data_IF_902609617463
#
_entry.id   IF_902609617463
#
_cell.length_a   1.000
_cell.length_b   1.000
_cell.length_c   1.000
_cell.angle_alpha   90.00
_cell.angle_beta   90.00
_cell.angle_gamma   90.00
#
_symmetry.space_group_name_H-M   'P 1'
#
loop_
_entity.id
_entity.type
_entity.pdbx_description
1 polymer ?
#
# COMPACT_ATOMS: atom_id res chain seq x y z
N UNK A 1 -6.46 -5.01 -8.23
CA UNK A 1 -5.29 -3.99 -7.91
C UNK A 1 -6.23 -2.74 -6.71
N UNK A 2 -5.73 -2.69 -4.94
CA UNK A 2 -5.97 -1.40 -4.49
C UNK A 2 -5.35 -0.38 -4.24
N UNK A 3 -5.85 0.65 -3.80
CA UNK A 3 -5.56 2.22 -3.73
C UNK A 3 -5.59 2.45 -2.18
N UNK A 4 -4.76 2.43 -1.30
CA UNK A 4 -4.57 2.66 0.17
C UNK A 4 -4.10 3.64 0.33
N UNK A 5 -4.63 4.37 0.67
CA UNK A 5 -4.46 6.13 0.32
C UNK A 5 -3.90 6.48 1.93
N UNK A 6 -4.43 7.51 2.77
CA UNK A 6 -3.40 8.02 3.53
C UNK A 6 -3.26 6.78 4.46
N UNK A 7 -3.87 5.59 5.05
CA UNK A 7 -2.83 4.24 5.28
C UNK A 7 -1.57 4.27 5.49
N UNK A 8 -1.44 4.33 3.82
CA UNK A 8 0.32 4.09 3.81
C UNK A 8 1.07 4.80 4.39
N UNK A 9 0.65 5.75 5.25
CA UNK A 9 1.13 7.04 5.84
C UNK A 9 1.41 6.35 7.52
N UNK A 10 0.50 5.87 7.80
CA UNK A 10 0.58 5.57 9.17
C UNK A 10 1.46 4.63 9.77
N UNK A 11 1.72 4.56 10.68
CA UNK A 11 3.05 4.40 11.44
C UNK A 11 2.82 3.37 12.35
N UNK A 12 1.15 3.00 12.32
CA UNK A 12 1.15 1.80 12.93
C UNK A 12 0.23 0.46 12.08
N UNK A 13 0.11 -0.81 11.92
CA UNK A 13 -0.49 -1.97 11.63
C UNK A 13 -2.17 -1.46 11.60
N UNK A 14 -2.70 -0.85 10.50
CA UNK A 14 -4.40 -0.85 10.44
C UNK A 14 -4.63 -2.07 9.99
N UNK A 15 -5.50 -2.58 10.41
CA UNK A 15 -6.66 -3.26 10.09
C UNK A 15 -7.73 -2.80 9.21
N UNK A 16 -7.86 -2.63 7.64
CA UNK A 16 -8.60 -2.48 6.69
C UNK A 16 -9.83 -3.02 6.46
N UNK A 17 -10.98 -2.57 6.41
CA UNK A 17 -12.09 -3.33 6.51
C UNK A 17 -12.69 -2.63 5.11
N UNK A 18 -12.81 -3.48 4.00
CA UNK A 18 -13.30 -3.58 2.93
C UNK A 18 -14.05 -4.94 2.60
N UNK A 19 -15.17 -4.44 3.48
CA UNK A 19 -16.34 -5.04 3.12
C UNK A 19 -17.67 -4.18 2.70
N UNK A 20 -18.57 -4.79 1.63
CA UNK A 20 -19.63 -4.13 1.29
C UNK A 20 -20.60 -4.33 2.66
N UNK A 21 -20.67 -3.50 3.72
CA UNK A 21 -21.11 -3.67 5.38
C UNK A 21 -22.81 -2.71 4.98
N UNK A 22 -22.39 -1.66 4.43
CA UNK A 22 -22.89 -0.67 4.21
C UNK A 22 -24.87 -1.27 4.85
N UNK A 23 -25.24 -2.26 3.93
CA UNK A 23 -26.67 -2.88 3.94
C UNK A 23 -26.65 -3.75 5.59
N UNK A 24 -25.97 -3.59 6.14
CA UNK A 24 -26.83 -4.40 7.23
C UNK A 24 -27.18 -3.66 8.47
N UNK A 25 -26.41 -2.28 7.77
CA UNK A 25 -27.05 -0.90 9.07
C UNK A 25 -28.83 -0.77 8.87
N UNK A 26 -28.25 -0.19 7.04
CA UNK A 26 -29.99 -0.23 6.90
C UNK A 26 -30.93 -1.12 6.47
N UNK A 27 -30.85 -2.79 6.09
CA UNK A 27 -31.57 -3.48 5.83
C UNK A 27 -32.32 -4.68 7.22
N UNK A 28 -30.92 -4.47 7.90
CA UNK A 28 -30.88 -5.11 8.83
C UNK A 28 -30.94 -4.56 10.27
N UNK A 29 -30.35 -3.55 10.67
CA UNK A 29 -30.68 -2.80 11.73
C UNK A 29 -29.07 -3.25 12.47
N UNK A 30 -28.24 -3.95 11.88
CA UNK A 30 -27.38 -4.29 12.58
C UNK A 30 -26.18 -3.19 12.64
N UNK A 31 -25.38 -2.54 13.46
CA UNK A 31 -24.20 -1.84 13.55
C UNK A 31 -22.87 -2.54 13.59
N UNK A 32 -22.41 -2.52 12.62
CA UNK A 32 -20.51 -2.73 13.05
C UNK A 32 -19.48 -2.15 13.68
N UNK A 33 -19.41 -1.88 14.77
CA UNK A 33 -18.68 -0.58 15.40
C UNK A 33 -17.21 -0.84 15.49
N UNK A 34 -16.73 -1.19 13.94
CA UNK A 34 -15.32 -1.79 13.69
C UNK A 34 -14.60 -0.72 14.01
N UNK A 35 -14.31 0.84 13.91
CA UNK A 35 -13.40 2.14 14.72
C UNK A 35 -13.13 1.72 16.46
N UNK A 36 -14.00 1.26 17.30
CA UNK A 36 -13.64 0.57 18.40
C UNK A 36 -12.50 -0.41 18.61
N UNK A 37 -12.24 -0.80 17.39
CA UNK A 37 -11.35 -1.64 17.48
C UNK A 37 -10.28 -1.66 16.70
N UNK A 38 -9.97 -0.22 16.15
CA UNK A 38 -9.03 -0.06 15.52
C UNK A 38 -9.13 0.04 13.61
N UNK A 39 -10.25 -0.91 13.69
CA UNK A 39 -10.17 -1.39 12.07
C UNK A 39 -10.73 -0.17 11.44
N UNK A 40 -10.15 0.29 10.45
CA UNK A 40 -9.88 1.54 9.38
C UNK A 40 -11.15 0.79 8.14
N UNK A 41 -12.47 1.65 8.27
CA UNK A 41 -13.32 1.53 6.99
C UNK A 41 -13.97 2.65 6.79
N UNK A 42 -14.23 2.76 4.72
CA UNK A 42 -14.55 3.74 4.74
C UNK A 42 -16.15 4.14 5.10
N UNK A 43 -16.38 5.68 4.59
CA UNK A 43 -17.46 6.11 5.22
C UNK A 43 -18.83 5.24 4.47
N UNK A 44 -19.54 5.08 5.25
CA UNK A 44 -20.55 4.19 4.87
C UNK A 44 -20.28 2.90 4.61
N UNK A 45 -19.11 2.23 5.04
CA UNK A 45 -18.23 1.26 4.90
C UNK A 45 -18.44 0.33 3.15
N UNK A 46 -18.38 1.97 2.30
CA UNK A 46 -18.69 1.32 0.94
C UNK A 46 -17.03 0.51 0.16
N UNK A 47 -16.90 -0.10 -1.16
CA UNK A 47 -16.24 -0.60 -1.25
C UNK A 47 -15.08 0.17 -1.84
N UNK A 48 -15.33 1.43 -2.34
CA UNK A 48 -14.57 2.40 -2.83
C UNK A 48 -14.46 3.34 -1.87
N UNK A 49 -13.97 3.94 -1.84
CA UNK A 49 -13.38 5.60 -0.76
C UNK A 49 -11.92 6.07 -0.49
N UNK A 50 -11.85 7.32 0.15
CA UNK A 50 -10.50 7.39 0.35
C UNK A 50 -9.31 6.87 1.41
N UNK A 51 -9.78 5.99 1.98
CA UNK A 51 -9.24 4.59 2.83
C UNK A 51 -8.72 3.74 2.33
N UNK A 52 -9.52 3.19 1.17
CA UNK A 52 -9.38 2.28 0.61
C UNK A 52 -10.25 1.97 -0.90
N UNK A 53 -9.59 1.92 -1.76
CA UNK A 53 -10.47 1.46 -2.92
C UNK A 53 -9.72 0.91 -3.81
N UNK A 54 -10.46 -0.28 -4.16
CA UNK A 54 -10.53 -1.60 -4.97
C UNK A 54 -10.81 -1.43 -6.46
N UNK A 55 -10.27 -2.29 -7.18
CA UNK A 55 -10.50 -1.40 -8.86
C UNK A 55 -10.52 -3.25 -9.02
N UNK A 56 -11.94 -3.35 -10.12
CA UNK A 56 -12.29 -4.60 -10.17
C UNK A 56 -11.76 -4.61 -12.01
N UNK A 57 -11.93 -5.97 -12.58
CA UNK A 57 -11.54 -6.02 -13.73
C UNK A 57 -12.67 -5.30 -14.86
N UNK A 58 -13.84 -5.31 -14.10
CA UNK A 58 -15.42 -5.13 -15.01
C UNK A 58 -15.91 -4.06 -14.89
N UNK A 59 -15.87 -2.68 -13.95
CA UNK A 59 -15.79 -1.48 -13.92
C UNK A 59 -15.00 -0.47 -13.45
N UNK A 60 -14.02 -0.44 -13.60
CA UNK A 60 -12.70 0.60 -12.81
C UNK A 60 -11.46 0.65 -13.79
N UNK A 61 -11.28 -0.47 -14.26
CA UNK A 61 -10.17 -0.60 -15.00
C UNK A 61 -9.85 -0.72 -16.61
N UNK A 62 -10.83 0.64 -16.89
CA UNK A 62 -10.98 0.28 -18.63
C UNK A 62 -11.54 -0.77 -19.30
N UNK A 63 -11.28 -0.78 -20.76
CA UNK A 63 -11.29 -2.29 -21.13
C UNK A 63 -10.43 -3.60 -20.65
N UNK A 64 -11.04 -4.04 -19.35
CA UNK A 64 -9.11 -5.21 -19.23
C UNK A 64 -9.88 -6.43 -20.02
N UNK A 65 -8.87 -7.05 -20.79
CA UNK A 65 -9.31 -7.96 -21.69
C UNK A 65 -9.36 -9.34 -20.51
N UNK A 66 -10.55 -10.38 -20.62
CA UNK A 66 -10.69 -11.49 -19.89
C UNK A 66 -11.11 -12.56 -20.99
N UNK A 67 -11.14 -14.12 -20.78
CA UNK A 67 -11.93 -14.57 -21.33
C UNK A 67 -13.66 -15.42 -20.23
N UNK A 68 -14.45 -15.19 -20.49
CA UNK A 68 -15.52 -15.91 -19.29
C UNK A 68 -15.46 -17.09 -19.39
N UNK A 69 -15.69 -17.63 -18.16
CA UNK A 69 -15.67 -19.29 -18.42
C UNK A 69 -16.40 -20.04 -19.59
N UNK A 70 -17.33 -19.50 -19.97
CA UNK A 70 -17.93 -19.98 -21.10
C UNK A 70 -16.62 -20.06 -23.03
N UNK A 71 -15.16 -19.42 -22.49
CA UNK A 71 -14.39 -18.99 -23.39
C UNK A 71 -14.67 -18.23 -23.98
N UNK A 72 -15.95 -17.27 -23.85
CA UNK A 72 -15.94 -15.68 -24.47
C UNK A 72 -14.82 -14.68 -24.81
N UNK A 73 -14.12 -14.34 -26.05
CA UNK A 73 -13.55 -13.04 -25.38
C UNK A 73 -14.38 -11.74 -24.73
N UNK A 74 -13.88 -11.38 -23.62
CA UNK A 74 -14.55 -10.17 -23.47
C UNK A 74 -13.09 -9.02 -23.71
N UNK A 75 -13.55 -7.83 -23.86
CA UNK A 75 -12.64 -7.08 -24.57
C UNK A 75 -11.21 -7.01 -25.07
N UNK A 76 -11.49 -8.44 -26.40
CA UNK A 76 -10.63 -9.07 -26.74
C UNK A 76 -9.88 -10.17 -26.35
N UNK A 77 -10.36 -10.54 -25.14
CA UNK A 77 -10.01 -11.65 -24.72
C UNK A 77 -8.47 -11.82 -24.21
N UNK A 78 -7.26 -10.92 -24.76
CA UNK A 78 -5.90 -11.39 -24.65
C UNK A 78 -5.94 -9.78 -24.89
N UNK A 79 -4.96 -8.85 -24.23
CA UNK A 79 -4.07 -7.75 -24.00
C UNK A 79 -3.94 -7.53 -25.23
N UNK A 80 -3.10 -8.38 -26.12
CA UNK A 80 -2.52 -8.22 -27.22
C UNK A 80 -3.78 -7.61 -28.28
N UNK A 81 -5.13 -8.25 -27.95
CA UNK A 81 -6.19 -7.94 -28.58
C UNK A 81 -6.98 -6.93 -28.64
N UNK A 82 -6.65 -6.07 -27.66
CA UNK A 82 -7.37 -4.73 -27.13
C UNK A 82 -6.71 -3.27 -27.31
N UNK A 83 -7.16 -2.62 -28.33
CA UNK A 83 -6.18 -1.08 -27.92
C UNK A 83 -5.81 -0.38 -26.92
N UNK A 84 -4.65 -0.26 -26.26
CA UNK A 84 -4.36 0.37 -25.55
C UNK A 84 -4.89 1.91 -25.04
N UNK A 85 -5.05 2.65 -26.50
CA UNK A 85 -5.64 3.94 -26.12
C UNK A 85 -7.24 4.16 -25.71
N UNK A 86 -8.17 2.86 -26.11
CA UNK A 86 -9.38 2.91 -25.94
C UNK A 86 -9.53 2.48 -24.38
N UNK A 87 -8.73 1.32 -23.85
CA UNK A 87 -8.30 0.86 -22.92
C UNK A 87 -8.25 1.74 -21.93
N UNK A 88 -7.41 3.00 -22.11
CA UNK A 88 -6.44 4.07 -21.09
C UNK A 88 -7.80 4.91 -20.70
N UNK A 89 -8.42 5.53 -22.20
CA UNK A 89 -9.52 6.47 -22.44
C UNK A 89 -10.83 6.26 -21.39
N UNK A 90 -10.19 4.77 -21.03
CA UNK A 90 -11.93 4.48 -20.07
C UNK A 90 -11.69 4.31 -18.87
N UNK A 91 -10.37 4.12 -18.83
CA UNK A 91 -9.68 3.61 -17.24
C UNK A 91 -8.52 4.77 -16.94
N UNK A 92 -8.79 5.55 -16.28
CA UNK A 92 -8.33 6.67 -15.44
C UNK A 92 -6.57 5.95 -14.63
N UNK A 93 -5.97 5.79 -15.28
CA UNK A 93 -4.08 5.23 -15.27
C UNK A 93 -3.50 5.63 -15.70
N UNK A 94 -3.54 6.78 -15.50
CA UNK A 94 -2.30 7.92 -15.97
C UNK A 94 -1.31 8.32 -14.60
N UNK A 95 -1.76 7.58 -13.30
CA UNK A 95 -0.82 7.53 -12.13
C UNK A 95 0.45 6.50 -12.12
N UNK A 96 -0.34 5.22 -12.96
CA UNK A 96 0.32 4.17 -12.79
C UNK A 96 1.58 4.09 -13.89
N UNK A 97 1.05 4.36 -14.97
CA UNK A 97 1.90 4.83 -15.91
C UNK A 97 3.17 6.17 -16.28
N UNK A 98 2.56 6.35 -15.33
CA UNK A 98 3.73 7.90 -15.31
C UNK A 98 4.59 7.35 -14.45
N UNK A 99 4.30 6.87 -13.52
CA UNK A 99 5.41 6.05 -12.31
C UNK A 99 6.17 4.67 -12.95
N UNK A 100 5.63 3.81 -13.56
CA UNK A 100 6.15 3.17 -14.55
C UNK A 100 7.13 3.48 -14.89
N UNK A 101 7.30 4.80 -16.08
CA UNK A 101 7.97 5.30 -16.69
C UNK A 101 8.71 6.24 -15.89
N UNK A 102 8.79 6.53 -14.93
CA UNK A 102 9.84 7.28 -13.90
C UNK A 102 10.71 6.80 -13.51
N UNK A 103 10.07 5.29 -12.80
CA UNK A 103 11.21 4.10 -12.48
C UNK A 103 12.39 3.61 -13.91
N UNK A 104 11.70 3.51 -14.94
CA UNK A 104 12.36 2.73 -16.26
C UNK A 104 13.60 3.66 -16.19
N UNK A 105 12.91 5.31 -16.52
CA UNK A 105 13.79 6.71 -16.83
C UNK A 105 14.91 6.78 -15.53
N UNK A 106 14.47 6.24 -14.40
CA UNK A 106 15.49 6.37 -13.29
C UNK A 106 16.50 5.44 -13.63
N UNK A 107 16.75 4.29 -14.12
CA UNK A 107 17.07 2.92 -14.13
C UNK A 107 18.18 3.31 -15.42
N UNK A 108 17.28 3.78 -16.23
CA UNK A 108 17.97 4.14 -17.59
C UNK A 108 17.46 5.62 -18.03
N UNK A 109 18.31 6.30 -17.80
CA UNK A 109 18.51 8.42 -17.95
C UNK A 109 18.63 8.62 -19.44
N UNK A 110 19.75 7.02 -19.84
CA UNK A 110 20.39 7.78 -21.34
C UNK A 110 19.25 7.14 -22.81
N UNK A 111 18.02 6.48 -22.11
CA UNK A 111 16.93 5.51 -23.15
C UNK A 111 16.38 6.24 -23.93
N UNK A 112 15.70 5.91 -25.28
CA UNK A 112 14.74 7.34 -25.66
C UNK A 112 13.52 6.77 -25.14
N UNK A 113 12.88 7.32 -25.22
CA UNK A 113 11.76 7.53 -24.51
C UNK A 113 10.88 6.28 -24.74
N UNK A 114 10.53 6.07 -25.79
CA UNK A 114 9.84 4.87 -26.46
C UNK A 114 10.38 3.71 -26.14
N UNK A 115 12.01 3.44 -25.31
CA UNK A 115 12.05 2.14 -24.91
C UNK A 115 11.66 2.17 -24.04
N UNK A 116 12.07 3.24 -22.74
CA UNK A 116 11.68 3.40 -21.91
C UNK A 116 10.20 3.20 -21.28
N UNK A 117 9.60 3.47 -22.48
CA UNK A 117 8.04 3.15 -22.45
C UNK A 117 7.79 1.44 -22.35
N UNK A 118 8.36 0.96 -23.78
CA UNK A 118 8.04 -0.44 -24.16
C UNK A 118 8.92 -1.25 -22.50
N UNK A 119 9.69 -0.88 -21.71
CA UNK A 119 10.31 -1.55 -21.08
C UNK A 119 9.49 -1.45 -19.46
N UNK A 120 9.30 -0.55 -19.33
CA UNK A 120 7.89 -0.33 -18.41
C UNK A 120 6.67 -0.76 -18.53
N UNK A 121 6.36 -1.22 -19.83
CA UNK A 121 4.90 -1.81 -20.16
C UNK A 121 5.15 -3.49 -19.97
N UNK A 122 6.48 -4.00 -20.46
CA UNK A 122 6.78 -5.22 -20.56
C UNK A 122 7.07 -5.91 -18.91
N UNK A 123 7.52 -4.68 -18.05
CA UNK A 123 7.60 -5.07 -16.51
C UNK A 123 6.41 -5.20 -15.48
N UNK A 124 5.61 -4.35 -16.26
CA UNK A 124 3.99 -3.97 -15.75
C UNK A 124 3.33 -5.46 -16.18
N UNK A 125 3.30 -5.80 -17.23
CA UNK A 125 2.56 -7.00 -17.98
C UNK A 125 2.99 -8.15 -17.18
N UNK A 126 4.23 -8.60 -16.51
CA UNK A 126 5.43 -10.16 -15.99
C UNK A 126 5.00 -10.17 -14.65
N UNK A 127 4.96 -8.09 -14.49
CA UNK A 127 4.68 -8.59 -12.89
C UNK A 127 3.06 -9.14 -12.15
N UNK A 128 2.11 -8.90 -13.81
CA UNK A 128 0.94 -9.36 -13.58
C UNK A 128 0.49 -10.70 -13.62
N UNK A 129 1.61 -11.91 -14.60
CA UNK A 129 1.27 -12.85 -15.20
C UNK A 129 1.29 -13.80 -13.14
N UNK A 130 2.05 -13.27 -12.39
CA UNK A 130 2.41 -14.17 -11.35
C UNK A 130 0.96 -14.48 -9.86
N UNK A 131 0.17 -13.67 -10.21
CA UNK A 131 -1.05 -13.45 -9.42
C UNK A 131 -1.85 -14.97 -9.38
N UNK A 132 -2.10 -15.87 -10.45
CA UNK A 132 -3.10 -17.09 -10.30
C UNK A 132 -2.17 -18.40 -10.15
N UNK A 133 -2.51 -18.14 -8.61
CA UNK A 133 -2.81 -19.41 -8.12
C UNK A 133 -3.18 -19.38 -6.59
N UNK A 134 -4.28 -20.71 -6.54
CA UNK A 134 -5.28 -20.66 -5.68
C UNK A 134 -4.61 -20.93 -4.33
N UNK A 135 -5.37 -20.82 -2.86
CA UNK A 135 -5.60 -22.30 -2.26
C UNK A 135 -7.13 -21.97 -1.71
N UNK A 136 -7.92 -22.99 -1.60
CA UNK A 136 -8.96 -23.99 -0.70
C UNK A 136 -8.73 -24.81 0.18
N UNK A 137 -7.60 -24.70 0.97
CA UNK A 137 -6.98 -26.39 1.19
C UNK A 137 -6.50 -26.14 2.81
N UNK A 138 -6.50 -25.47 3.21
CA UNK A 138 -6.05 -24.53 4.87
C UNK A 138 -7.03 -24.59 5.48
N UNK A 139 -7.99 -25.01 6.68
CA UNK A 139 -8.99 -25.12 7.80
C UNK A 139 -7.66 -25.14 8.86
N UNK A 140 -7.45 -24.72 9.75
CA UNK A 140 -6.40 -25.34 11.33
C UNK A 140 -5.32 -26.09 10.75
N UNK A 141 -4.55 -26.44 9.68
CA UNK A 141 -3.55 -27.11 9.45
C UNK A 141 -1.93 -26.38 9.49
N UNK A 142 -0.88 -26.97 10.09
CA UNK A 142 0.14 -26.06 10.12
C UNK A 142 0.33 -26.07 8.59
N UNK A 143 0.35 -26.87 7.36
CA UNK A 143 0.29 -25.75 6.42
C UNK A 143 -0.32 -24.53 6.13
N UNK A 144 -1.38 -23.85 7.15
CA UNK A 144 -1.76 -22.89 6.90
C UNK A 144 -0.70 -21.52 7.24
N UNK A 145 0.20 -21.91 8.56
CA UNK A 145 0.77 -20.61 8.79
C UNK A 145 2.31 -20.89 7.45
N UNK A 146 2.34 -22.10 7.43
CA UNK A 146 3.47 -21.93 5.96
C UNK A 146 3.30 -21.30 5.12
N UNK A 147 1.87 -21.66 4.29
CA UNK A 147 1.19 -20.66 3.22
C UNK A 147 1.37 -19.03 3.67
N UNK A 148 0.52 -18.84 4.64
CA UNK A 148 0.80 -17.56 5.24
C UNK A 148 2.25 -16.83 5.25
N UNK A 149 2.98 -17.43 6.06
CA UNK A 149 4.38 -17.06 6.61
C UNK A 149 5.12 -16.91 5.03
N UNK A 150 5.54 -17.82 3.86
CA UNK A 150 5.88 -17.26 2.46
C UNK A 150 5.75 -16.83 1.77
N UNK A 151 4.02 -16.28 1.70
CA UNK A 151 3.81 -15.46 0.65
C UNK A 151 3.92 -14.18 1.61
N UNK A 152 3.82 -14.13 2.60
CA UNK A 152 4.47 -12.61 3.61
C UNK A 152 5.91 -12.44 3.16
N UNK A 153 6.68 -13.38 3.18
CA UNK A 153 8.28 -13.40 3.14
C UNK A 153 8.30 -12.83 2.25
N UNK A 154 7.98 -13.51 1.06
CA UNK A 154 8.12 -12.94 -0.38
C UNK A 154 7.61 -11.87 -0.81
N UNK A 155 6.72 -11.00 -0.25
CA UNK A 155 5.90 -9.99 -0.56
C UNK A 155 7.15 -8.70 0.44
N UNK A 156 7.78 -8.84 1.46
CA UNK A 156 8.54 -8.11 2.25
C UNK A 156 10.10 -8.42 1.39
N UNK A 157 10.16 -9.22 1.27
CA UNK A 157 11.25 -9.45 0.33
C UNK A 157 11.34 -8.38 -0.85
N UNK A 158 10.30 -8.97 -1.83
CA UNK A 158 10.42 -7.75 -2.76
C UNK A 158 10.49 -6.70 -2.83
N UNK A 159 9.45 -5.88 -1.42
CA UNK A 159 9.33 -4.75 -0.93
C UNK A 159 10.68 -4.34 -0.49
N UNK A 160 11.47 -4.77 0.07
CA UNK A 160 13.15 -4.52 0.57
C UNK A 160 14.11 -4.28 -0.70
N UNK A 161 13.86 -5.04 -1.69
CA UNK A 161 14.35 -5.00 -3.08
C UNK A 161 14.05 -3.57 -3.77
N UNK A 162 12.77 -3.45 -4.16
CA UNK A 162 12.27 -2.16 -4.84
C UNK A 162 12.89 -1.04 -4.65
N UNK A 163 13.67 -0.85 -3.35
CA UNK A 163 13.98 1.04 -3.18
C UNK A 163 15.37 0.39 -2.31
N UNK A 164 15.85 2.03 -2.27
CA UNK A 164 17.41 1.64 -1.67
C UNK A 164 17.24 2.32 -0.24
N UNK A 165 16.11 3.55 -0.49
CA UNK A 165 15.87 4.37 0.92
C UNK A 165 15.16 3.91 1.70
N UNK A 166 14.13 2.98 1.20
CA UNK A 166 13.37 2.42 2.37
C UNK A 166 12.33 1.14 1.58
N UNK A 167 11.91 -0.02 2.54
CA UNK A 167 11.00 -0.76 2.52
C UNK A 167 9.48 -0.41 2.12
N UNK A 168 8.86 -1.00 0.51
CA UNK A 168 7.70 -0.47 0.41
C UNK A 168 6.57 -0.97 1.14
N UNK A 169 5.34 0.08 1.47
CA UNK A 169 4.59 -0.87 2.65
C UNK A 169 4.03 -1.92 1.57
N UNK A 170 4.02 -3.10 2.85
CA UNK A 170 3.21 -4.69 2.18
C UNK A 170 2.04 -4.25 3.00
N UNK A 171 0.99 -4.39 2.11
CA UNK A 171 -0.53 -4.61 2.98
C UNK A 171 -1.17 -5.74 2.91
N UNK A 172 -1.41 -6.81 3.36
CA UNK A 172 -1.67 -8.53 3.44
C UNK A 172 -3.51 -8.14 3.27
N UNK A 173 -4.20 -9.24 2.15
CA UNK A 173 -5.09 -9.27 1.46
C UNK A 173 -5.23 -11.05 2.89
N UNK A 174 -6.36 -10.27 4.21
CA UNK A 174 -7.00 -11.60 4.44
C UNK A 174 -8.57 -11.53 4.28
N UNK A 175 -8.78 -12.91 4.26
CA UNK A 175 -10.01 -13.27 4.31
C UNK A 175 -10.92 -13.42 5.83
N UNK A 176 -12.18 -12.44 6.30
CA UNK A 176 -12.62 -12.57 7.48
C UNK A 176 -13.26 -14.16 7.79
N UNK A 177 -13.42 -14.86 6.68
CA UNK A 177 -14.13 -16.14 6.77
C UNK A 177 -13.44 -17.33 6.01
N UNK A 178 -13.42 -18.58 6.09
CA UNK A 178 -12.92 -19.21 5.23
C UNK A 178 -13.25 -19.37 3.91
N UNK A 179 -12.56 -19.63 2.91
CA UNK A 179 -12.89 -19.22 1.45
C UNK A 179 -14.05 -20.06 0.86
N UNK A 180 -15.09 -19.70 0.04
CA UNK A 180 -16.46 -20.12 -0.35
C UNK A 180 -17.49 -20.48 0.95
N UNK A 181 -17.06 -20.31 2.30
CA UNK A 181 -17.63 -20.61 3.59
C UNK A 181 -18.20 -19.03 4.15
N UNK A 182 -19.31 -19.80 5.13
CA UNK A 182 -19.18 -18.34 6.10
C UNK A 182 -19.02 -18.67 7.82
N UNK A 183 -17.92 -20.07 7.43
CA UNK A 183 -16.93 -20.21 8.83
C UNK A 183 -16.27 -19.27 9.53
N UNK A 184 -16.27 -18.61 10.84
CA UNK A 184 -15.34 -18.15 10.89
C UNK A 184 -14.01 -18.66 11.69
N UNK A 185 -12.62 -18.04 11.06
CA UNK A 185 -11.56 -18.29 11.71
C UNK A 185 -11.56 -18.35 12.45
N UNK A 186 -10.94 -19.49 13.25
CA UNK A 186 -10.27 -19.86 14.93
C UNK A 186 -9.26 -18.85 15.49
N UNK A 187 -9.34 -18.69 17.18
CA UNK A 187 -8.02 -18.00 17.57
C UNK A 187 -6.69 -18.31 16.56
N UNK A 188 -7.01 -19.53 16.77
CA UNK A 188 -4.89 -19.59 16.03
C UNK A 188 -4.94 -19.15 14.53
N UNK A 189 -6.16 -18.97 13.60
CA UNK A 189 -6.51 -18.73 12.06
C UNK A 189 -5.93 -17.40 12.34
N UNK A 190 -6.29 -17.01 13.20
CA UNK A 190 -6.48 -14.87 13.53
C UNK A 190 -4.34 -14.96 13.65
N UNK A 191 -3.99 -15.54 14.51
CA UNK A 191 -2.60 -15.47 15.16
C UNK A 191 -1.53 -16.14 13.34
N UNK A 192 -1.92 -16.67 12.88
CA UNK A 192 -1.55 -17.51 11.97
C UNK A 192 -1.62 -16.60 10.56
N UNK A 193 -2.70 -15.32 10.26
CA UNK A 193 -2.69 -14.79 9.54
C UNK A 193 -1.99 -13.17 9.58
N UNK A 194 -2.95 -12.97 10.71
CA UNK A 194 -3.15 -11.53 11.02
C UNK A 194 -1.95 -11.30 12.06
N UNK A 195 -1.55 -11.90 13.01
CA UNK A 195 -0.48 -12.17 13.80
C UNK A 195 1.09 -12.23 13.33
N UNK A 196 0.81 -13.16 12.09
CA UNK A 196 1.82 -13.62 11.09
C UNK A 196 2.39 -12.46 10.25
N UNK A 197 1.39 -11.88 9.79
CA UNK A 197 1.78 -10.71 8.67
C UNK A 197 2.43 -9.48 9.94
N UNK A 198 1.78 -9.37 11.03
CA UNK A 198 1.96 -8.24 11.79
C UNK A 198 4.01 -8.61 12.37
N UNK A 199 4.06 -9.60 12.33
CA UNK A 199 5.30 -10.16 13.42
C UNK A 199 6.03 -9.66 12.28
N UNK A 200 6.21 -10.20 10.71
CA UNK A 200 6.63 -10.19 9.48
C UNK A 200 6.86 -9.00 9.06
N UNK A 201 6.39 -7.76 9.70
CA UNK A 201 6.52 -6.32 9.37
C UNK A 201 6.02 -5.70 8.51
N UNK A 202 4.33 -6.53 7.72
CA UNK A 202 3.52 -6.37 7.18
C UNK A 202 2.86 -4.54 7.33
N UNK A 203 2.45 -3.54 6.60
CA UNK A 203 2.07 -2.61 6.82
C UNK A 203 1.19 -2.43 7.35
N UNK A 204 0.10 -3.43 7.03
CA UNK A 204 -1.40 -3.67 7.12
C UNK A 204 -1.58 -4.48 6.62
N UNK A 205 -3.18 -5.15 7.21
CA UNK A 205 -4.16 -6.27 6.75
C UNK A 205 -5.40 -5.80 5.86
N UNK A 206 -5.86 -6.30 4.96
CA UNK A 206 -7.09 -5.56 4.44
C UNK A 206 -7.94 -7.18 4.51
N UNK A 207 -8.93 -7.20 5.52
CA UNK A 207 -10.22 -7.24 5.48
C UNK A 207 -11.40 -7.36 4.39
N UNK A 208 -10.92 -8.63 3.50
CA UNK A 208 -12.22 -8.43 2.08
C UNK A 208 -12.94 -9.34 1.91
N UNK A 209 -13.79 -9.42 1.77
CA UNK A 209 -14.94 -10.11 1.29
C UNK A 209 -16.38 -10.03 2.15
N UNK A 210 -17.59 -10.22 1.42
CA UNK A 210 -18.85 -9.43 2.27
C UNK A 210 -19.42 -11.28 2.82
N UNK A 211 -20.57 -10.70 3.68
CA UNK A 211 -21.31 -11.69 4.24
C UNK A 211 -23.00 -11.88 3.29
N UNK A 212 -23.49 -12.96 3.66
CA UNK A 212 -24.69 -13.19 3.88
C UNK A 212 -25.68 -12.61 4.98
N UNK A 213 -25.08 -12.65 5.82
CA UNK A 213 -25.27 -12.81 7.53
C UNK A 213 -24.87 -11.45 8.24
N UNK A 214 -25.66 -10.24 8.26
CA UNK A 214 -24.76 -9.24 8.80
C UNK A 214 -24.85 -9.74 10.98
N UNK A 215 -25.73 -10.24 11.50
CA UNK A 215 -25.27 -11.23 12.60
C UNK A 215 -24.40 -11.68 13.06
N UNK A 216 -23.76 -12.67 12.29
CA UNK A 216 -22.32 -13.30 12.16
C UNK A 216 -21.33 -12.47 12.37
N UNK A 217 -21.59 -10.88 11.44
CA UNK A 217 -20.52 -10.48 11.36
C UNK A 217 -20.23 -9.69 12.67
N UNK A 218 -21.16 -8.88 12.97
CA UNK A 218 -21.36 -8.29 14.45
C UNK A 218 -20.75 -9.30 15.30
N UNK A 219 -21.30 -10.69 15.52
CA UNK A 219 -20.63 -11.36 16.76
C UNK A 219 -19.64 -11.72 16.40
N UNK A 220 -18.58 -11.68 15.80
CA UNK A 220 -17.14 -12.74 15.19
C UNK A 220 -16.63 -10.85 15.31
N UNK A 221 -17.00 -9.76 14.83
CA UNK A 221 -16.01 -8.37 15.40
C UNK A 221 -16.40 -8.02 16.70
N UNK A 222 -17.41 -8.19 17.22
CA UNK A 222 -17.61 -7.69 18.32
C UNK A 222 -17.03 -9.44 19.49
N UNK A 223 -16.74 -10.49 19.08
CA UNK A 223 -16.37 -11.21 19.29
C UNK A 223 -14.67 -11.48 19.04
N UNK A 224 -14.59 -12.54 18.82
CA UNK A 224 -12.74 -13.04 18.60
C UNK A 224 -11.96 -11.64 17.33
N UNK A 225 -13.08 -11.20 16.54
CA UNK A 225 -11.87 -10.86 15.60
C UNK A 225 -11.27 -9.32 16.14
N UNK A 226 -12.03 -8.33 16.61
CA UNK A 226 -11.99 -7.33 16.85
C UNK A 226 -11.38 -6.89 18.51
N UNK A 227 -11.13 -7.55 19.42
CA UNK A 227 -10.17 -8.01 20.67
C UNK A 227 -9.21 -7.92 19.98
N UNK A 228 -8.86 -9.27 19.15
CA UNK A 228 -7.30 -10.04 18.73
C UNK A 228 -6.90 -8.74 17.97
N UNK A 229 -7.71 -7.89 16.64
CA UNK A 229 -6.77 -7.02 15.95
C UNK A 229 -6.44 -5.59 16.88
N UNK A 230 -7.27 -5.58 17.97
CA UNK A 230 -6.97 -4.38 19.39
C UNK A 230 -5.57 -5.08 20.16
N UNK A 231 -5.09 -6.46 20.35
CA UNK A 231 -4.29 -7.18 21.09
C UNK A 231 -3.14 -6.82 20.09
N UNK A 232 -2.88 -7.49 18.99
CA UNK A 232 -1.99 -6.96 18.11
C UNK A 232 -1.26 -5.54 17.56
N UNK A 233 -2.55 -4.70 17.00
CA UNK A 233 -2.14 -3.58 17.56
C UNK A 233 -1.73 -3.04 18.03
N UNK A 234 -2.03 -3.01 19.16
CA UNK A 234 -1.59 -2.58 20.39
C UNK A 234 -0.47 -2.64 20.72
N UNK A 235 0.16 -4.10 20.72
CA UNK A 235 1.66 -4.76 21.10
C UNK A 235 2.31 -4.11 19.68
N UNK A 236 2.21 -4.09 18.57
CA UNK A 236 2.94 -3.35 17.49
C UNK A 236 3.46 -1.75 18.27
N UNK A 237 2.26 -1.10 18.52
CA UNK A 237 2.23 0.41 18.67
C UNK A 237 3.42 0.41 19.98
N UNK A 238 3.14 -0.39 21.43
CA UNK A 238 3.94 -0.65 21.70
C UNK A 238 5.28 -0.65 22.19
N UNK A 239 5.38 -1.83 21.22
CA UNK A 239 6.71 -2.60 20.78
C UNK A 239 7.63 -1.33 20.06
N UNK A 240 7.05 -0.44 18.96
CA UNK A 240 7.77 0.41 18.49
C UNK A 240 7.72 1.58 19.34
N UNK A 241 6.86 1.68 20.35
CA UNK A 241 7.68 3.35 21.18
C UNK A 241 8.69 2.55 22.03
N UNK A 242 8.55 1.80 22.71
CA UNK A 242 9.68 1.12 23.69
C UNK A 242 11.21 0.85 22.85
N UNK A 243 11.04 0.03 21.59
CA UNK A 243 12.54 -0.32 20.92
C UNK A 243 12.44 0.54 20.17
N UNK A 244 11.72 1.07 19.39
CA UNK A 244 11.86 2.21 17.94
C UNK A 244 11.72 3.65 18.08
N UNK A 245 11.64 4.35 19.03
CA UNK A 245 11.40 5.74 19.25
C UNK A 245 10.10 6.16 18.05
N UNK A 246 8.93 5.15 18.06
CA UNK A 246 8.27 5.15 17.20
C UNK A 246 7.90 5.72 15.66
N UNK A 247 9.20 5.75 15.62
CA UNK A 247 9.83 6.11 14.20
C UNK A 247 10.15 4.48 13.18
N UNK A 248 9.44 3.26 13.46
CA UNK A 248 9.83 1.85 12.84
C UNK A 248 8.83 1.15 13.15
N UNK A 249 8.53 0.31 12.51
CA UNK A 249 7.66 -1.25 12.63
C UNK A 249 8.78 -2.61 13.83
N UNK A 250 8.25 -3.00 14.72
CA UNK A 250 8.70 -4.24 14.93
C UNK A 250 8.64 -5.59 13.69
N UNK A 251 9.39 -5.75 13.88
CA UNK A 251 9.81 -7.27 12.81
C UNK A 251 10.82 -8.19 13.61
N UNK A 252 10.05 -9.39 13.34
CA UNK A 252 10.63 -10.79 14.07
C UNK A 252 12.32 -10.96 13.31
N UNK A 253 13.10 -11.12 14.28
CA UNK A 253 14.16 -11.41 14.59
C UNK A 253 14.40 -12.70 13.39
N UNK A 254 14.18 -13.78 14.01
CA UNK A 254 14.11 -15.45 13.30
C UNK A 254 12.91 -15.49 12.49
N UNK A 255 12.86 -15.30 11.35
CA UNK A 255 12.12 -15.89 10.22
C UNK A 255 11.33 -17.00 10.43
N UNK A 256 11.75 -17.86 11.03
CA UNK A 256 11.67 -19.07 11.01
C UNK A 256 11.18 -19.59 12.68
N UNK A 257 11.09 -18.70 13.47
CA UNK A 257 10.32 -18.69 14.86
C UNK A 257 9.13 -18.44 14.79
N UNK A 258 8.24 -19.27 15.73
CA UNK A 258 7.05 -19.09 15.54
C UNK A 258 6.33 -17.48 16.79
N UNK A 259 7.60 -16.64 16.57
CA UNK A 259 6.93 -15.67 17.52
C UNK A 259 6.22 -14.35 17.55
N UNK A 260 5.46 -14.03 17.92
CA UNK A 260 4.12 -13.31 17.29
C UNK A 260 4.24 -12.09 18.40
N UNK A 261 3.65 -10.66 17.80
CA UNK A 261 3.29 -9.51 18.48
C UNK A 261 2.04 -9.75 19.63
N UNK A 262 2.02 -9.99 20.88
CA UNK A 262 1.05 -9.97 21.23
C UNK A 262 1.16 -9.49 22.62
N UNK A 263 0.13 -8.55 23.02
CA UNK A 263 0.20 -8.15 24.67
C UNK A 263 0.23 -9.16 25.35
N UNK A 264 1.04 -9.14 27.11
CA UNK A 264 0.58 -9.66 27.92
C UNK A 264 -0.66 -9.62 28.36
N UNK A 265 -1.36 -11.06 28.81
CA UNK A 265 -2.49 -10.79 29.33
C UNK A 265 -2.51 -10.01 30.54
N UNK A 266 -1.72 -10.57 31.62
CA UNK A 266 -1.45 -10.35 32.63
C UNK A 266 -1.54 -9.06 32.94
N UNK A 267 -1.45 -8.37 31.98
CA UNK A 267 -1.11 -6.87 32.66
C UNK A 267 -1.95 -5.72 31.79
N UNK A 268 -2.44 -6.60 30.46
CA UNK A 268 -3.62 -5.75 29.64
C UNK A 268 -4.72 -6.81 29.50
N UNK A 269 -5.79 -6.05 30.42
CA UNK A 269 -7.28 -6.31 29.83
C UNK A 269 -8.39 -5.73 29.88
N UNK A 270 -9.01 -6.36 28.59
CA UNK A 270 -9.57 -5.70 27.79
C UNK A 270 -10.95 -5.52 28.43
N UNK A 271 -11.12 -3.93 28.70
CA UNK A 271 -13.03 -3.83 28.90
C UNK A 271 -12.99 -3.38 28.23
N UNK A 272 -14.68 -3.40 27.51
CA UNK A 272 -15.51 -2.52 26.94
C UNK A 272 -15.65 -1.19 28.32
N UNK A 273 -15.62 0.25 27.49
CA UNK A 273 -16.00 1.44 28.65
C UNK A 273 -17.19 2.09 28.40
N UNK A 274 -18.30 1.98 28.07
CA UNK A 274 -19.41 2.40 27.88
C UNK A 274 -19.94 3.67 28.14
N UNK A 275 -19.29 4.44 28.52
CA UNK A 275 -18.68 6.15 28.58
C UNK A 275 -17.94 7.18 27.84
N UNK A 276 -17.20 6.33 26.42
CA UNK A 276 -16.43 6.16 25.52
C UNK A 276 -16.48 5.66 24.32
N UNK A 277 -17.01 5.87 22.86
CA UNK A 277 -17.23 5.16 21.87
C UNK A 277 -16.16 4.21 21.41
N UNK A 278 -15.59 3.16 22.07
CA UNK A 278 -14.31 2.91 22.18
C UNK A 278 -14.15 1.65 22.95
N UNK A 279 -13.18 0.65 22.39
CA UNK A 279 -12.61 -0.20 23.37
C UNK A 279 -10.74 0.46 23.38
N UNK A 280 -11.24 1.01 24.91
CA UNK A 280 -9.32 1.41 24.83
C UNK A 280 -9.25 0.24 25.99
N UNK A 281 -7.78 -0.44 26.00
CA UNK A 281 -7.29 -0.65 27.04
C UNK A 281 -7.20 0.31 27.91
N UNK A 282 -7.74 0.20 29.23
CA UNK A 282 -7.30 1.36 30.45
C UNK A 282 -5.91 1.40 30.58
N UNK A 283 -5.28 2.77 30.05
CA UNK A 283 -4.40 3.54 30.05
C UNK A 283 -3.06 2.98 31.29
N UNK A 284 -3.86 1.43 32.70
CA UNK A 284 -2.83 1.29 33.22
C UNK A 284 -1.87 0.19 32.79
N UNK A 285 -2.17 -0.28 31.51
CA UNK A 285 -1.48 -1.10 30.87
C UNK A 285 0.20 -0.61 30.49
N UNK A 286 1.31 -0.73 31.62
CA UNK A 286 2.60 -0.28 31.24
C UNK A 286 3.44 -1.71 30.69
N UNK A 287 4.28 -1.79 29.68
CA UNK A 287 5.08 -3.06 29.54
C UNK A 287 6.15 -2.87 31.05
N UNK A 288 6.20 -4.04 31.50
CA UNK A 288 6.96 -4.76 32.26
C UNK A 288 8.36 -4.14 31.29
N UNK A 289 9.33 -4.00 32.53
CA UNK A 289 10.74 -4.67 32.16
C UNK A 289 11.25 -5.63 31.37
N UNK A 290 10.68 -6.76 31.93
CA UNK A 290 10.57 -8.31 31.52
C UNK A 290 9.87 -7.96 29.81
N UNK A 291 8.70 -7.49 29.55
CA UNK A 291 8.32 -7.05 28.28
C UNK A 291 9.01 -6.96 26.87
N UNK A 292 9.58 -5.33 27.50
CA UNK A 292 10.55 -4.88 27.09
C UNK A 292 11.46 -5.70 26.93
N UNK A 293 12.34 -6.80 27.74
CA UNK A 293 13.48 -7.62 27.47
C UNK A 293 13.19 -8.62 26.38
N UNK A 294 11.85 -8.69 26.64
CA UNK A 294 11.43 -10.30 25.80
C UNK A 294 11.38 -9.56 24.32
N UNK A 295 10.39 -8.50 24.33
CA UNK A 295 10.69 -7.73 23.06
C UNK A 295 12.02 -7.96 22.44
N UNK A 296 12.83 -6.68 22.84
CA UNK A 296 14.09 -6.87 22.26
C UNK A 296 14.86 -8.06 22.11
N UNK A 297 14.55 -9.11 22.60
CA UNK A 297 15.58 -10.64 22.41
C UNK A 297 14.66 -11.02 21.05
N UNK A 298 13.57 -11.05 20.97
CA UNK A 298 12.55 -11.23 19.47
C UNK A 298 12.31 -10.65 18.52
N UNK A 299 12.22 -8.95 18.76
CA UNK A 299 11.90 -8.42 17.64
C UNK A 299 13.09 -7.48 17.15
N UNK A 300 13.17 -7.11 16.31
CA UNK A 300 14.39 -5.92 15.64
C UNK A 300 13.67 -4.52 15.13
N UNK A 301 13.95 -3.36 15.06
CA UNK A 301 13.55 -2.19 14.06
C UNK A 301 13.30 -2.45 12.71
N UNK A 302 12.69 -2.03 11.48
CA UNK A 302 12.03 -1.71 10.78
C UNK A 302 11.99 -0.08 10.18
N UNK A 303 13.19 0.86 10.05
CA UNK A 303 12.82 1.88 10.21
C UNK A 303 11.95 2.74 9.26
N UNK A 304 10.98 3.57 9.30
CA UNK A 304 10.13 4.37 8.45
C UNK A 304 11.39 4.84 7.46
N UNK A 305 10.69 5.95 6.68
CA UNK A 305 11.57 6.56 5.41
C UNK A 305 11.76 8.10 6.18
N UNK A 306 13.56 8.37 6.05
CA UNK A 306 14.14 9.00 6.83
C UNK A 306 14.46 9.12 8.31
N UNK A 307 14.53 7.44 8.68
CA UNK A 307 15.09 7.05 9.90
C UNK A 307 16.25 6.33 9.36
N UNK A 308 17.77 5.87 10.54
CA UNK A 308 18.05 5.06 10.31
C UNK A 308 18.75 4.36 11.72
N UNK A 309 19.90 3.45 11.79
CA UNK A 309 20.23 2.86 12.74
C UNK A 309 19.55 1.81 13.50
N UNK A 310 19.27 0.71 14.64
CA UNK A 310 19.21 -0.33 14.67
C UNK A 310 18.07 -0.36 15.69
N UNK A 311 17.44 1.24 16.27
CA UNK A 311 16.57 1.88 17.21
C UNK A 311 15.73 2.84 16.16
N UNK A 312 16.10 3.21 15.18
CA UNK A 312 15.27 4.38 14.56
C UNK A 312 15.29 5.47 15.29
N UNK A 313 16.61 5.92 16.14
CA UNK A 313 16.78 7.19 16.34
C UNK A 313 17.71 8.27 16.16
N UNK A 314 18.04 7.79 14.69
CA UNK A 314 18.95 9.00 13.87
C UNK A 314 18.28 8.93 12.67
N UNK A 315 17.63 10.43 12.47
CA UNK A 315 17.40 10.65 11.19
C UNK A 315 18.24 10.30 9.94
N UNK A 316 18.15 10.31 8.78
CA UNK A 316 18.91 10.35 7.43
C UNK A 316 19.35 12.01 7.70
N UNK A 317 20.51 11.62 7.50
CA UNK A 317 20.66 13.21 7.00
C UNK A 317 20.80 12.97 5.20
N UNK A 318 19.90 13.27 4.75
CA UNK A 318 19.86 12.97 3.11
C UNK A 318 20.65 14.25 3.03
N UNK A 319 22.48 14.23 2.81
CA UNK A 319 23.19 14.89 1.81
C UNK A 319 22.04 15.47 0.65
N UNK A 320 22.12 16.74 0.07
CA UNK A 320 21.00 17.12 -0.68
C UNK A 320 22.06 16.33 -1.94
N UNK A 321 21.22 15.68 -2.99
CA UNK A 321 22.08 14.90 -3.78
C UNK A 321 22.79 15.85 -4.71
N UNK A 322 24.06 15.66 -4.80
CA UNK A 322 25.07 17.01 -6.43
C UNK A 322 23.93 17.00 -7.30
N UNK A 323 23.34 18.23 -6.70
CA UNK A 323 22.67 18.65 -8.65
C UNK A 323 23.74 18.52 -9.34
N UNK A 324 23.86 17.80 -10.36
CA UNK A 324 25.10 17.64 -11.35
C UNK A 324 24.79 19.05 -12.56
N UNK A 325 25.47 19.97 -11.83
CA UNK A 325 25.49 21.21 -12.78
C UNK A 325 25.41 21.01 -14.44
N UNK A 326 24.28 20.23 -14.91
CA UNK A 326 24.25 20.62 -16.22
C UNK A 326 23.41 21.76 -16.77
N UNK A 327 23.99 22.11 -16.90
CA UNK A 327 23.71 23.75 -18.54
C UNK A 327 22.52 24.50 -18.23
N UNK A 328 22.01 25.10 -16.97
CA UNK A 328 20.83 25.62 -17.30
C UNK A 328 21.52 27.32 -17.47
N UNK A 329 22.54 27.85 -17.83
CA UNK A 329 22.65 29.19 -17.88
C UNK A 329 23.11 28.65 -19.21
N UNK A 330 23.62 27.89 -20.44
CA UNK A 330 23.68 27.76 -21.42
C UNK A 330 22.33 27.66 -22.49
N UNK A 331 21.52 27.20 -21.63
CA UNK A 331 19.71 27.18 -22.22
C UNK A 331 19.33 28.28 -22.14
N UNK A 332 18.88 29.20 -20.68
CA UNK A 332 18.75 30.30 -20.70
C UNK A 332 19.54 31.81 -21.90
N UNK A 333 21.17 31.13 -22.11
CA UNK A 333 21.30 32.38 -23.13
C UNK A 333 20.88 32.08 -24.51
N UNK A 334 20.67 30.89 -24.98
CA UNK A 334 20.37 30.47 -26.41
C UNK A 334 19.21 30.89 -26.23
N UNK A 335 18.25 30.92 -25.45
CA UNK A 335 16.53 30.96 -25.64
C UNK A 335 17.00 32.93 -25.64
N UNK A 336 17.79 33.62 -25.13
CA UNK A 336 17.95 34.98 -24.77
C UNK A 336 17.76 35.20 -26.19
N UNK A 337 19.13 34.56 -26.92
CA UNK A 337 19.62 34.67 -27.96
C UNK A 337 18.79 34.43 -29.17
N UNK A 338 17.76 33.43 -29.15
CA UNK A 338 16.91 33.35 -30.21
C UNK A 338 15.25 33.84 -30.25
N UNK A 339 15.55 34.52 -29.25
CA UNK A 339 14.34 35.45 -28.90
C UNK A 339 14.29 36.99 -29.53
N UNK A 340 15.63 37.18 -29.40
CA UNK A 340 16.25 38.55 -29.70
C UNK A 340 16.52 38.55 -31.32
N UNK A 341 17.14 37.46 -32.06
CA UNK A 341 17.53 37.66 -33.58
C UNK A 341 16.73 37.69 -34.52
N UNK A 342 15.32 37.25 -34.12
CA UNK A 342 14.58 37.80 -35.18
C UNK A 342 14.02 39.23 -35.41
N UNK A 343 14.05 39.59 -34.06
CA UNK A 343 14.11 41.44 -33.77
C UNK A 343 14.93 42.07 -34.31
N UNK A 344 16.27 42.05 -33.82
CA UNK A 344 17.74 42.70 -34.71
C UNK A 344 17.25 42.57 -36.13
N UNK A 345 16.94 40.94 -36.83
CA UNK A 345 16.97 40.84 -38.15
C UNK A 345 15.70 42.14 -38.98
N UNK A 346 14.37 41.97 -38.13
CA UNK A 346 13.87 43.24 -38.62
C UNK A 346 13.73 44.85 -38.37
N UNK A 347 14.74 44.90 -37.29
CA UNK A 347 15.39 45.94 -37.48
C UNK A 347 16.10 46.69 -38.47
N UNK A 348 17.06 45.99 -38.68
CA UNK A 348 18.34 46.05 -39.60
C UNK A 348 17.53 46.13 -40.79
N UNK A 349 16.50 44.60 -41.23
CA UNK A 349 15.83 45.50 -42.54
C UNK A 349 14.89 46.58 -42.97
N UNK A 350 14.62 47.31 -41.67
CA UNK A 350 13.52 48.57 -41.97
C UNK A 350 14.53 49.35 -41.55
N UNK A 351 15.61 49.57 -40.96
CA UNK A 351 16.60 50.66 -41.79
C UNK A 351 17.43 50.49 -42.72
N UNK A 352 17.42 49.17 -43.48
CA UNK A 352 17.90 49.26 -44.86
C UNK A 352 17.19 49.30 -45.74
N UNK A 353 15.69 49.55 -45.35
CA UNK A 353 14.70 50.10 -46.68
C UNK A 353 14.64 52.04 -46.12
N UNK A 354 15.12 52.32 -45.26
CA UNK A 354 14.59 53.50 -44.90
C UNK A 354 16.02 54.50 -45.61
N UNK A 355 16.84 53.48 -45.85
CA UNK A 355 18.22 54.30 -46.25
C UNK A 355 18.02 54.19 -47.70
N UNK A 356 18.03 52.50 -48.09
CA UNK A 356 17.52 52.57 -49.54
C UNK A 356 16.49 53.45 -49.97
N UNK A 357 15.54 54.06 -49.40
CA UNK A 357 14.46 54.75 -50.01
C UNK A 357 15.25 56.24 -49.55
N UNK A 358 15.79 56.66 -49.18
CA UNK A 358 16.48 57.88 -48.77
C UNK A 358 17.80 58.17 -50.41
N UNK A 359 18.04 57.00 -50.70
CA UNK A 359 19.31 57.30 -51.96
C UNK A 359 18.13 57.09 -53.16
N UNK A 360 16.75 56.46 -53.29
CA UNK A 360 16.51 56.59 -54.37
C UNK A 360 15.02 58.18 -54.76
N UNK A 361 15.76 58.70 -53.72
CA UNK A 361 14.56 60.09 -53.45
C UNK A 361 15.22 61.06 -53.66
#
# INVERSE_FOLDING_TARGET
>A
MALIGFLARMPLLPSVWNAPTESCCFQFKVDLELSVFDIVANRNETLSGPNVTIFYHNHLLGYYPYYTSSGIPISGGLPQNKSLSKHLSKGSKDIYRNKSKELIRKLHSGWPQSKVEYEAKELFERAGQVMNSTPDLLKSSANTVKCVHYRVKEAMQIASFARNDYTLPVFVYSRPFYAYTFVVPSESDLVHTIGESAALGAAGVVLRRMLRNCLTVKKYTDGPLGPYVINVTSAAKLCSKALCKKNSKCVRKSLDSGTYLHLNPCFFNMRLNPGIRGLRFHDSGYLSNHDILDMKHKFTCQCYQGWMDIYCEMPQITDPVPSHPRDCVLGELLLLLSLHFPCLSVIMFLGLCLIIKRLIL
#
